data_IF_556928793355
#
_entry.id   IF_556928793355
#
_cell.length_a   1.000
_cell.length_b   1.000
_cell.length_c   1.000
_cell.angle_alpha   90.00
_cell.angle_beta   90.00
_cell.angle_gamma   90.00
#
_symmetry.space_group_name_H-M   'P 1'
#
loop_
_entity.id
_entity.type
_entity.pdbx_description
1 polymer ?
#
# COMPACT_ATOMS: atom_id res chain seq x y z
N UNK A 1 -16.41 -26.23 -0.94
CA UNK A 1 -15.12 -26.91 -1.61
C UNK A 1 -15.09 -26.38 -2.80
N UNK A 2 -15.51 -25.27 -3.69
CA UNK A 2 -15.20 -24.79 -5.17
C UNK A 2 -13.84 -24.49 -5.76
N UNK A 3 -13.32 -24.87 -6.50
CA UNK A 3 -11.82 -24.56 -7.22
C UNK A 3 -12.42 -24.60 -8.36
N UNK A 4 -12.06 -23.46 -9.25
CA UNK A 4 -11.94 -23.64 -10.25
C UNK A 4 -10.34 -23.34 -11.46
N UNK A 5 -9.96 -24.41 -11.34
CA UNK A 5 -8.20 -23.93 -12.11
C UNK A 5 -8.64 -23.97 -13.85
N UNK A 6 -7.50 -23.28 -13.62
CA UNK A 6 -7.12 -22.87 -15.70
C UNK A 6 -5.72 -22.99 -15.39
N UNK A 7 -5.40 -23.66 -16.14
CA UNK A 7 -3.82 -24.55 -16.62
C UNK A 7 -3.46 -23.20 -17.72
N UNK A 8 -2.64 -22.53 -18.02
CA UNK A 8 -1.37 -22.16 -19.17
C UNK A 8 -0.60 -22.68 -19.02
N UNK A 9 0.42 -23.29 -20.03
CA UNK A 9 1.66 -23.55 -20.02
C UNK A 9 2.65 -22.64 -20.53
N UNK A 10 3.88 -22.58 -20.03
CA UNK A 10 5.15 -22.48 -19.75
C UNK A 10 6.05 -21.76 -20.80
N UNK A 11 6.37 -20.79 -21.00
CA UNK A 11 7.81 -20.88 -22.15
C UNK A 11 8.63 -19.80 -20.85
N UNK A 12 10.31 -20.33 -21.04
CA UNK A 12 11.34 -19.59 -20.51
C UNK A 12 11.49 -18.51 -19.73
N UNK A 13 12.14 -18.86 -18.40
CA UNK A 13 12.32 -17.72 -17.43
C UNK A 13 13.88 -17.92 -17.59
N UNK A 14 14.64 -16.94 -18.13
CA UNK A 14 16.42 -16.78 -17.65
C UNK A 14 16.69 -16.48 -16.48
N UNK A 15 17.52 -16.99 -15.75
CA UNK A 15 18.19 -16.56 -14.63
C UNK A 15 18.90 -15.47 -14.71
N UNK A 16 18.53 -14.50 -14.30
CA UNK A 16 19.28 -13.22 -13.63
C UNK A 16 19.26 -13.02 -12.51
N UNK A 17 20.76 -12.21 -11.96
CA UNK A 17 21.17 -11.72 -10.74
C UNK A 17 20.41 -10.36 -9.79
N UNK A 18 20.53 -10.03 -8.89
CA UNK A 18 20.02 -8.90 -8.54
C UNK A 18 21.18 -7.46 -9.18
N UNK A 19 20.72 -6.08 -9.81
CA UNK A 19 21.20 -5.16 -10.35
C UNK A 19 21.59 -4.51 -9.44
N UNK A 20 23.20 -4.28 -9.47
CA UNK A 20 23.48 -3.04 -8.82
C UNK A 20 22.96 -1.46 -9.15
N UNK A 21 23.08 -0.55 -8.56
CA UNK A 21 22.49 0.47 -8.21
C UNK A 21 23.69 1.54 -7.99
N UNK A 22 23.62 1.95 -9.12
CA UNK A 22 25.02 3.29 -9.20
C UNK A 22 24.55 4.40 -8.98
N UNK A 23 24.41 5.28 -7.68
CA UNK A 23 24.86 6.57 -7.31
C UNK A 23 25.41 7.74 -7.85
N UNK A 24 24.97 8.64 -8.84
CA UNK A 24 25.75 9.91 -9.27
C UNK A 24 25.65 10.83 -8.37
N UNK A 25 25.88 11.24 -7.35
CA UNK A 25 25.60 12.93 -6.59
C UNK A 25 26.74 13.85 -7.20
N UNK A 26 25.66 15.23 -7.60
CA UNK A 26 27.10 16.09 -8.05
C UNK A 26 25.94 17.33 -7.29
N UNK A 27 27.57 17.61 -6.30
CA UNK A 27 27.45 18.03 -4.95
C UNK A 27 27.23 20.31 -5.09
N UNK A 28 26.51 20.44 -5.12
CA UNK A 28 26.33 22.25 -5.28
C UNK A 28 26.46 23.24 -4.10
N UNK A 29 27.86 23.64 -4.02
CA UNK A 29 27.75 24.66 -3.08
C UNK A 29 27.48 25.62 -2.76
N UNK A 30 26.28 26.02 -1.52
CA UNK A 30 25.94 27.26 -1.65
C UNK A 30 26.61 28.21 -0.51
N UNK A 31 26.45 29.32 -0.30
CA UNK A 31 27.17 30.29 -0.03
C UNK A 31 26.70 31.37 1.31
N UNK A 32 27.42 32.20 1.71
CA UNK A 32 27.06 32.72 3.54
C UNK A 32 26.19 34.00 2.84
N UNK A 33 25.21 34.15 3.87
CA UNK A 33 24.45 35.78 3.91
C UNK A 33 23.28 35.56 4.46
N UNK A 34 22.26 36.32 4.81
CA UNK A 34 22.71 37.31 5.81
C UNK A 34 22.16 37.49 7.49
N UNK A 35 22.40 37.73 7.93
CA UNK A 35 21.40 38.28 9.37
C UNK A 35 20.05 38.61 8.88
N UNK A 36 19.11 38.21 9.82
CA UNK A 36 18.04 40.07 9.94
C UNK A 36 17.53 39.34 11.63
N UNK A 37 17.32 41.15 11.65
CA UNK A 37 16.77 41.54 13.07
C UNK A 37 15.62 40.80 14.11
N UNK A 38 16.31 40.27 15.71
CA UNK A 38 15.23 40.14 16.46
C UNK A 38 14.20 40.60 16.64
N UNK A 39 13.18 40.38 17.24
CA UNK A 39 11.88 41.13 17.74
C UNK A 39 11.85 40.89 19.07
N UNK A 40 11.85 41.68 19.87
CA UNK A 40 11.03 41.96 21.25
C UNK A 40 11.21 40.19 22.11
N UNK A 41 11.87 40.60 23.12
CA UNK A 41 12.16 39.62 24.18
C UNK A 41 11.50 40.09 25.25
N UNK A 42 9.81 39.45 25.11
CA UNK A 42 8.95 40.36 26.22
C UNK A 42 8.04 38.63 26.46
N UNK A 43 8.32 37.36 26.08
CA UNK A 43 7.93 35.79 25.89
C UNK A 43 8.50 35.01 26.29
N UNK A 44 9.94 34.78 26.97
CA UNK A 44 10.97 33.98 27.37
C UNK A 44 11.26 33.74 28.76
N UNK A 45 10.07 34.22 29.41
CA UNK A 45 10.19 34.15 30.78
C UNK A 45 9.16 33.34 31.54
N UNK A 46 8.46 32.12 30.97
CA UNK A 46 8.17 31.38 31.82
C UNK A 46 8.56 29.71 31.78
N UNK A 47 8.60 29.23 32.45
CA UNK A 47 8.69 27.95 32.42
C UNK A 47 10.42 27.01 32.23
N UNK A 48 11.03 26.82 33.55
CA UNK A 48 12.72 26.56 33.48
C UNK A 48 12.69 25.02 34.24
N UNK A 49 11.45 25.13 34.61
CA UNK A 49 10.84 23.23 35.23
C UNK A 49 10.99 22.86 34.24
N UNK A 50 11.78 21.08 34.16
CA UNK A 50 11.40 20.06 33.64
C UNK A 50 10.04 19.81 33.60
N UNK A 51 9.49 19.78 32.32
CA UNK A 51 7.61 19.00 32.38
C UNK A 51 7.84 17.94 32.92
N UNK A 52 6.48 17.51 33.61
CA UNK A 52 6.52 16.06 34.13
C UNK A 52 5.97 15.18 33.30
N UNK A 53 6.21 13.97 33.21
CA UNK A 53 5.09 13.36 31.71
C UNK A 53 4.61 12.32 32.28
N UNK A 54 3.49 12.00 31.56
CA UNK A 54 2.54 10.70 32.50
C UNK A 54 3.03 10.15 30.65
N UNK A 55 1.95 8.55 31.34
CA UNK A 55 2.11 7.26 29.94
C UNK A 55 0.50 7.72 29.50
N UNK A 56 0.57 7.46 28.80
CA UNK A 56 -0.70 7.27 27.79
C UNK A 56 -1.24 5.59 28.25
N UNK A 57 -1.79 5.52 28.65
CA UNK A 57 -2.50 3.55 29.31
C UNK A 57 -2.42 2.90 27.76
N UNK A 58 -2.76 3.35 27.08
CA UNK A 58 -3.36 2.46 25.56
C UNK A 58 -1.86 2.45 24.60
N UNK A 59 -1.44 3.38 24.28
CA UNK A 59 -0.27 3.73 23.52
C UNK A 59 1.40 3.37 24.04
N UNK A 60 1.09 3.54 25.31
CA UNK A 60 2.47 3.44 26.38
C UNK A 60 3.02 4.37 25.76
N UNK A 61 3.03 5.34 25.21
CA UNK A 61 3.88 7.18 24.99
C UNK A 61 4.25 8.10 25.64
N UNK A 62 4.68 8.23 26.80
CA UNK A 62 5.55 9.42 27.27
C UNK A 62 4.61 10.72 27.11
N UNK A 63 3.65 11.72 27.34
CA UNK A 63 2.95 13.05 26.85
C UNK A 63 3.27 13.57 28.20
N UNK A 64 2.93 15.08 27.87
CA UNK A 64 3.57 15.58 29.13
C UNK A 64 2.18 16.00 30.08
N UNK A 65 2.10 16.23 31.02
CA UNK A 65 1.25 16.06 31.75
C UNK A 65 0.73 17.55 32.62
N UNK A 66 -0.38 17.91 33.01
CA UNK A 66 -0.54 19.22 33.70
C UNK A 66 -1.44 18.65 34.98
N UNK A 67 -1.09 18.71 36.26
CA UNK A 67 -1.97 18.20 37.60
C UNK A 67 -2.33 16.83 37.24
N UNK A 68 -1.18 16.11 37.13
CA UNK A 68 -1.87 14.33 37.07
C UNK A 68 -2.64 14.10 35.77
N UNK A 69 -2.93 14.58 34.71
CA UNK A 69 -3.74 14.47 33.42
C UNK A 69 -3.14 14.82 32.30
N UNK A 70 -3.01 14.60 31.30
CA UNK A 70 -2.41 14.34 30.11
C UNK A 70 -2.64 15.88 29.58
N UNK A 71 -2.11 16.96 29.43
CA UNK A 71 -2.19 17.79 28.62
C UNK A 71 -2.72 18.00 27.46
N UNK A 72 -4.20 18.44 27.06
CA UNK A 72 -4.64 18.56 26.10
C UNK A 72 -3.89 19.54 25.22
N UNK A 73 -3.22 18.66 23.66
CA UNK A 73 -3.00 19.33 22.71
C UNK A 73 -3.14 20.41 22.85
N UNK A 74 -2.35 21.17 22.54
CA UNK A 74 -2.52 22.62 22.55
C UNK A 74 -2.85 23.01 21.16
N UNK A 75 -4.20 22.47 20.65
CA UNK A 75 -4.94 22.83 19.31
C UNK A 75 -4.81 24.08 18.45
N UNK A 76 -3.64 24.62 18.46
CA UNK A 76 -3.75 25.59 17.53
C UNK A 76 -2.32 26.01 16.78
N UNK A 77 -1.28 25.04 16.72
CA UNK A 77 -0.05 25.59 16.10
C UNK A 77 -0.51 24.69 14.74
N UNK A 78 -0.23 25.49 14.12
CA UNK A 78 0.19 25.04 12.40
C UNK A 78 1.25 24.09 12.58
N UNK A 79 0.54 22.85 11.76
CA UNK A 79 2.06 21.91 11.86
C UNK A 79 2.89 22.53 10.68
N UNK A 80 4.06 22.51 10.92
CA UNK A 80 5.61 23.12 9.68
C UNK A 80 4.83 22.28 8.26
N UNK A 81 4.90 23.23 7.77
CA UNK A 81 4.53 22.80 6.14
C UNK A 81 5.17 21.86 5.53
N UNK A 82 5.76 20.78 6.11
CA UNK A 82 6.74 19.98 6.11
C UNK A 82 5.64 18.14 5.81
N UNK A 83 4.74 18.49 5.93
CA UNK A 83 3.68 17.43 5.91
C UNK A 83 2.42 18.13 4.78
N UNK A 84 2.45 19.05 3.85
CA UNK A 84 1.41 18.60 3.07
C UNK A 84 1.22 17.45 2.31
N UNK A 85 -0.33 17.26 1.86
CA UNK A 85 -1.02 16.05 1.34
C UNK A 85 -0.67 16.23 0.22
N UNK A 86 -0.43 14.52 -0.55
CA UNK A 86 -0.14 14.63 -2.27
C UNK A 86 -0.83 14.04 -2.71
N UNK A 87 -0.79 14.53 -3.98
CA UNK A 87 -1.93 14.12 -5.03
C UNK A 87 -0.74 13.42 -5.92
N UNK A 88 -1.20 11.90 -6.21
CA UNK A 88 -0.35 10.79 -7.36
C UNK A 88 -1.50 10.84 -8.20
N UNK A 89 -0.48 11.20 -9.65
CA UNK A 89 -1.69 11.13 -10.18
C UNK A 89 -1.16 10.39 -11.66
N UNK A 90 -2.23 9.33 -12.08
CA UNK A 90 -1.52 8.15 -13.03
C UNK A 90 -1.70 8.64 -14.46
N UNK A 91 -0.45 8.01 -15.19
CA UNK A 91 -0.44 8.58 -16.63
C UNK A 91 -0.44 7.44 -17.44
N UNK A 92 -0.76 7.26 -18.82
CA UNK A 92 -0.51 6.34 -19.83
C UNK A 92 -2.21 6.44 -20.56
N UNK A 93 -1.69 5.23 -21.62
CA UNK A 93 -2.94 4.94 -22.01
C UNK A 93 -3.56 3.72 -21.50
N UNK A 94 -5.08 3.43 -21.37
CA UNK A 94 -6.10 2.38 -21.04
C UNK A 94 -5.05 0.66 -21.26
N UNK A 95 -5.83 -0.14 -20.91
CA UNK A 95 -5.09 -1.39 -20.00
C UNK A 95 -3.51 -1.79 -20.10
N UNK A 96 -2.71 -0.27 -19.23
CA UNK A 96 -1.47 -0.46 -18.49
C UNK A 96 -1.61 -0.55 -17.13
N UNK A 97 -2.18 -0.91 -16.85
CA UNK A 97 -2.30 -1.21 -15.44
C UNK A 97 -2.61 -0.33 -14.34
N UNK A 98 -2.89 0.86 -14.50
CA UNK A 98 -2.89 1.86 -13.90
C UNK A 98 -3.96 1.97 -12.55
N UNK A 99 -5.15 1.33 -13.28
CA UNK A 99 -6.04 1.05 -12.13
C UNK A 99 -6.06 -0.32 -10.91
N UNK A 100 -5.02 -1.43 -11.38
CA UNK A 100 -3.95 -2.03 -11.00
C UNK A 100 -2.90 -0.92 -9.39
N UNK A 101 -2.41 -0.48 -10.20
CA UNK A 101 -1.43 0.14 -9.77
C UNK A 101 -1.71 1.18 -8.44
N UNK A 102 -3.03 2.09 -8.59
CA UNK A 102 -3.63 2.69 -7.57
C UNK A 102 -4.29 1.71 -6.69
N UNK A 103 -5.27 1.07 -6.88
CA UNK A 103 -5.42 0.13 -5.85
C UNK A 103 -4.20 -0.52 -5.00
N UNK A 104 -3.42 -1.29 -5.23
CA UNK A 104 -2.30 -2.14 -4.80
C UNK A 104 -1.99 -0.76 -3.78
N UNK A 105 -1.49 0.57 -4.15
CA UNK A 105 -0.83 1.38 -3.26
C UNK A 105 -1.89 2.11 -2.57
N UNK A 106 -2.67 2.42 -2.86
CA UNK A 106 -3.83 2.97 -1.97
C UNK A 106 -3.92 1.57 -0.97
N UNK A 107 -3.77 0.62 -0.94
CA UNK A 107 -3.94 -0.58 -0.22
C UNK A 107 -2.47 -0.45 0.82
N UNK A 108 -1.67 -0.48 0.27
CA UNK A 108 -0.29 -0.09 0.85
C UNK A 108 -0.21 0.76 1.56
N UNK A 109 -0.49 1.58 1.00
CA UNK A 109 -0.29 3.44 1.86
C UNK A 109 -1.40 3.14 3.15
N UNK A 110 -2.37 2.65 3.25
CA UNK A 110 -3.33 2.78 4.07
C UNK A 110 -2.54 1.15 5.14
N UNK A 111 -2.13 0.26 4.49
CA UNK A 111 -1.56 -0.68 5.37
C UNK A 111 -0.63 -0.26 6.03
N UNK A 112 0.38 0.32 5.56
CA UNK A 112 1.70 1.37 6.53
C UNK A 112 0.75 2.61 7.44
N UNK A 113 -0.38 2.69 7.37
CA UNK A 113 -0.92 4.20 8.52
C UNK A 113 -1.01 5.50 7.45
N UNK A 114 -1.00 5.89 6.08
CA UNK A 114 -0.76 6.80 5.41
C UNK A 114 -2.20 6.48 4.87
N UNK A 115 -3.25 7.95 5.32
CA UNK A 115 -4.63 7.85 4.68
C UNK A 115 -4.68 8.12 3.76
N UNK A 116 -5.40 7.13 2.38
CA UNK A 116 -5.22 7.08 1.60
C UNK A 116 -6.95 6.87 0.69
N UNK A 117 -7.02 7.46 -0.06
CA UNK A 117 -8.36 7.13 -1.19
C UNK A 117 -7.92 7.32 -2.74
N UNK A 118 -8.54 6.31 -3.27
CA UNK A 118 -8.58 5.90 -4.83
C UNK A 118 -9.66 7.07 -5.22
N UNK A 119 -9.57 7.67 -6.22
CA UNK A 119 -10.31 8.62 -7.18
C UNK A 119 -10.51 8.18 -8.79
N UNK A 120 -11.18 6.97 -8.99
CA UNK A 120 -11.26 6.46 -10.24
C UNK A 120 -11.77 7.40 -11.63
N UNK A 121 -11.55 8.21 -12.33
CA UNK A 121 -12.27 8.47 -13.26
C UNK A 121 -13.33 8.25 -14.13
N UNK A 122 -13.08 7.31 -14.36
CA UNK A 122 -13.84 6.49 -14.92
C UNK A 122 -15.46 5.87 -14.33
N UNK A 123 -15.03 5.64 -13.12
CA UNK A 123 -15.91 5.47 -12.31
C UNK A 123 -17.29 6.50 -12.41
N UNK A 124 -16.77 8.24 -11.48
CA UNK A 124 -17.00 9.06 -12.26
C UNK A 124 -18.13 9.45 -13.76
N UNK A 125 -17.06 9.04 -14.55
CA UNK A 125 -17.94 8.79 -15.76
C UNK A 125 -18.89 7.86 -16.06
N UNK A 126 -18.89 6.85 -15.70
CA UNK A 126 -20.00 5.86 -15.37
C UNK A 126 -21.07 6.51 -14.48
N UNK A 127 -21.44 7.23 -13.62
CA UNK A 127 -22.28 7.31 -12.83
C UNK A 127 -22.93 8.51 -13.63
N UNK A 128 -22.16 9.07 -14.39
CA UNK A 128 -22.88 10.71 -15.42
C UNK A 128 -23.35 9.95 -16.59
N UNK A 129 -22.65 8.71 -17.57
CA UNK A 129 -23.10 8.37 -18.19
C UNK A 129 -23.67 6.62 -18.17
N UNK A 130 -24.69 6.80 -17.85
CA UNK A 130 -25.18 4.84 -17.09
C UNK A 130 -24.89 4.11 -18.44
N UNK A 131 -25.36 4.29 -19.26
CA UNK A 131 -24.89 3.52 -20.46
C UNK A 131 -24.02 3.45 -21.46
N UNK A 132 -23.03 2.69 -21.43
CA UNK A 132 -21.80 2.76 -22.08
C UNK A 132 -22.04 1.94 -23.46
N UNK A 133 -22.17 2.58 -24.64
CA UNK A 133 -22.53 2.08 -26.11
C UNK A 133 -20.99 1.49 -26.61
N UNK A 134 -19.90 2.65 -27.33
CA UNK A 134 -18.77 2.09 -27.70
C UNK A 134 -17.93 3.40 -27.65
N UNK A 135 -16.73 3.01 -28.06
CA UNK A 135 -15.31 3.64 -28.05
C UNK A 135 -15.27 5.01 -28.66
N UNK A 136 -16.81 5.38 -29.42
CA UNK A 136 -16.97 6.59 -30.22
C UNK A 136 -17.41 7.89 -28.94
N UNK A 137 -17.57 7.20 -27.78
CA UNK A 137 -17.70 7.89 -27.00
C UNK A 137 -16.01 9.24 -26.35
N UNK A 138 -15.08 8.54 -26.56
CA UNK A 138 -13.73 8.17 -26.20
C UNK A 138 -13.27 9.23 -27.51
N UNK A 139 -13.64 9.25 -28.92
CA UNK A 139 -12.96 9.68 -30.01
C UNK A 139 -12.58 11.38 -29.76
N UNK A 140 -11.88 11.96 -30.40
CA UNK A 140 -10.74 13.56 -29.85
C UNK A 140 -11.95 14.48 -30.51
N UNK A 141 -12.95 14.04 -31.62
CA UNK A 141 -13.61 15.01 -32.46
C UNK A 141 -15.32 15.08 -31.66
N UNK A 142 -15.33 14.03 -30.99
CA UNK A 142 -16.54 14.10 -29.53
C UNK A 142 -16.55 15.12 -28.99
N UNK A 143 -17.02 16.31 -28.98
CA UNK A 143 -17.26 17.33 -28.19
C UNK A 143 -17.97 17.63 -26.94
N UNK A 144 -19.36 16.90 -26.92
CA UNK A 144 -20.10 15.75 -26.00
C UNK A 144 -19.13 15.56 -24.92
N UNK A 145 -18.48 14.42 -26.04
CA UNK A 145 -17.87 13.10 -24.86
C UNK A 145 -16.55 13.78 -24.00
N UNK A 146 -15.65 14.63 -24.66
CA UNK A 146 -14.90 15.68 -24.15
C UNK A 146 -15.40 16.23 -22.72
N UNK A 147 -16.65 17.13 -23.18
CA UNK A 147 -17.11 18.09 -22.40
C UNK A 147 -17.46 17.23 -20.81
N UNK A 148 -18.36 16.29 -20.96
CA UNK A 148 -18.74 15.00 -19.98
C UNK A 148 -17.56 14.41 -19.30
N UNK A 149 -16.31 14.20 -20.05
CA UNK A 149 -14.79 13.63 -19.45
C UNK A 149 -14.43 14.72 -18.82
N UNK A 150 -14.40 15.64 -19.48
CA UNK A 150 -14.13 17.62 -17.97
C UNK A 150 -14.72 17.46 -17.20
N UNK A 151 -15.90 17.27 -17.26
CA UNK A 151 -16.80 17.46 -16.27
C UNK A 151 -16.21 16.44 -15.18
N UNK A 152 -16.26 15.17 -15.27
CA UNK A 152 -16.43 14.00 -14.27
C UNK A 152 -14.73 14.34 -13.75
N UNK A 153 -13.72 14.91 -14.29
CA UNK A 153 -12.30 14.83 -13.97
C UNK A 153 -12.43 15.99 -13.14
N UNK A 154 -13.03 17.23 -13.68
CA UNK A 154 -13.39 18.45 -12.06
C UNK A 154 -14.40 17.98 -11.17
N UNK A 155 -15.01 17.06 -11.39
CA UNK A 155 -15.95 16.69 -10.05
C UNK A 155 -14.92 15.67 -9.38
N UNK A 156 -14.39 14.50 -9.44
CA UNK A 156 -13.06 14.23 -9.00
C UNK A 156 -11.70 14.72 -8.23
N UNK A 157 -11.85 15.86 -8.87
CA UNK A 157 -10.74 16.83 -8.41
C UNK A 157 -11.51 17.71 -6.84
N UNK A 158 -12.71 17.95 -7.18
CA UNK A 158 -13.52 18.48 -5.99
C UNK A 158 -13.23 17.63 -5.06
N UNK A 159 -13.60 15.94 -4.90
CA UNK A 159 -13.69 15.56 -3.94
C UNK A 159 -12.40 15.18 -3.70
N UNK A 160 -11.07 14.66 -4.51
CA UNK A 160 -9.59 15.28 -3.94
C UNK A 160 -9.78 16.28 -3.41
N UNK A 161 -9.63 17.73 -3.46
CA UNK A 161 -9.55 18.33 -2.45
C UNK A 161 -10.38 18.08 -1.21
N UNK A 162 -11.95 18.05 -0.97
CA UNK A 162 -12.77 17.53 -0.15
C UNK A 162 -12.13 16.55 1.09
N UNK A 163 -12.05 14.99 0.72
CA UNK A 163 -10.39 14.35 1.12
C UNK A 163 -9.60 14.76 1.68
N UNK A 164 -8.94 15.63 1.14
CA UNK A 164 -7.25 16.01 1.39
C UNK A 164 -7.32 17.13 2.47
N UNK A 165 -8.65 18.12 2.55
CA UNK A 165 -8.44 19.02 3.07
C UNK A 165 -9.04 19.49 4.24
N UNK A 166 -9.97 18.40 4.08
CA UNK A 166 -11.65 18.28 5.05
C UNK A 166 -11.30 16.97 5.95
N UNK A 167 -11.29 16.20 5.02
CA UNK A 167 -11.88 14.51 5.71
C UNK A 167 -10.36 14.02 6.35
N UNK A 168 -9.39 14.80 6.63
CA UNK A 168 -8.12 14.79 6.75
C UNK A 168 -6.74 13.45 6.58
N UNK A 169 -7.40 13.74 5.01
CA UNK A 169 -6.41 12.66 4.05
C UNK A 169 -4.87 12.87 3.89
N UNK A 170 -4.09 12.13 3.82
CA UNK A 170 -2.98 12.24 3.30
C UNK A 170 -2.80 12.67 1.83
N UNK A 171 -2.79 11.07 1.12
CA UNK A 171 -2.48 10.78 -0.01
C UNK A 171 -4.04 10.79 -1.03
N UNK A 172 -4.41 11.43 -2.11
CA UNK A 172 -5.24 11.09 -3.06
C UNK A 172 -4.57 10.74 -4.41
N UNK A 173 -5.02 9.52 -4.88
CA UNK A 173 -4.74 8.51 -5.89
C UNK A 173 -5.95 9.08 -7.16
N UNK A 174 -5.94 9.83 -7.85
CA UNK A 174 -6.52 10.05 -9.39
C UNK A 174 -6.28 9.44 -10.25
N UNK A 175 -6.88 8.48 -10.81
CA UNK A 175 -6.92 7.19 -11.32
C UNK A 175 -7.58 7.71 -12.73
N UNK A 176 -6.88 8.21 -13.63
CA UNK A 176 -7.25 8.34 -15.55
C UNK A 176 -5.89 8.39 -16.56
N UNK A 177 -6.26 8.39 -17.35
CA UNK A 177 -5.36 8.34 -18.67
C UNK A 177 -4.12 9.60 -18.17
N UNK A 178 -4.80 10.38 -17.88
CA UNK A 178 -3.63 11.84 -17.94
C UNK A 178 -2.75 11.88 -19.12
N UNK A 179 -3.07 11.42 -20.28
CA UNK A 179 -2.04 11.62 -21.54
C UNK A 179 -1.59 12.77 -22.25
N UNK A 180 -2.33 14.14 -21.53
CA UNK A 180 -1.75 15.15 -22.49
C UNK A 180 -1.14 16.34 -21.52
N UNK A 181 -0.10 16.89 -22.10
CA UNK A 181 0.25 17.80 -21.16
C UNK A 181 -0.52 18.81 -20.50
N UNK A 182 -1.39 19.37 -21.36
CA UNK A 182 -2.63 20.17 -20.87
C UNK A 182 -3.41 19.74 -19.76
N UNK A 183 -3.71 18.52 -20.12
CA UNK A 183 -4.36 17.65 -18.56
C UNK A 183 -3.54 17.81 -17.57
N UNK A 184 -2.51 17.52 -17.52
CA UNK A 184 -1.42 17.59 -16.24
C UNK A 184 -1.26 19.11 -15.90
N UNK A 185 -0.97 19.82 -16.72
CA UNK A 185 -0.49 21.01 -16.09
C UNK A 185 -1.65 21.84 -15.51
N UNK A 186 -3.12 21.49 -15.80
CA UNK A 186 -4.44 21.70 -14.79
C UNK A 186 -4.41 21.10 -14.00
N UNK A 187 -3.91 20.04 -13.55
CA UNK A 187 -4.56 18.88 -12.60
C UNK A 187 -3.33 19.60 -11.55
N UNK A 188 -1.65 19.75 -12.02
CA UNK A 188 -1.05 20.71 -10.95
C UNK A 188 -1.02 22.14 -10.29
N UNK A 189 -1.53 22.91 -11.65
CA UNK A 189 -2.19 24.46 -11.40
C UNK A 189 -3.20 23.98 -9.87
N UNK A 190 -4.26 22.96 -9.95
CA UNK A 190 -4.94 22.48 -9.25
C UNK A 190 -4.60 22.18 -7.82
N UNK A 191 -3.30 21.10 -7.95
CA UNK A 191 -2.86 20.92 -6.80
C UNK A 191 -2.09 22.11 -5.87
N UNK A 192 -0.93 23.26 -6.44
CA UNK A 192 -0.85 24.23 -5.90
C UNK A 192 -1.61 25.17 -5.78
N UNK A 193 -2.79 25.63 -5.92
CA UNK A 193 -3.99 26.44 -5.90
C UNK A 193 -4.22 25.78 -4.29
N UNK A 194 -4.81 24.12 -3.97
CA UNK A 194 -4.70 24.16 -2.50
C UNK A 194 -3.96 23.59 -2.00
N UNK A 195 -2.13 23.97 -1.88
CA UNK A 195 -1.37 22.86 -1.12
C UNK A 195 -0.78 21.72 -1.18
N UNK A 196 -1.27 21.11 -2.16
CA UNK A 196 -0.89 19.67 -2.36
C UNK A 196 0.24 19.39 -3.24
N UNK A 197 1.04 18.61 -2.79
CA UNK A 197 2.49 17.89 -3.48
C UNK A 197 1.66 17.46 -4.82
N UNK A 198 2.53 17.17 -5.94
CA UNK A 198 2.08 16.10 -6.73
C UNK A 198 2.94 15.32 -7.27
N UNK A 199 2.62 13.87 -7.52
CA UNK A 199 3.48 13.05 -7.65
C UNK A 199 3.26 12.23 -9.22
N UNK A 200 3.48 12.07 -10.49
CA UNK A 200 3.04 11.45 -11.66
C UNK A 200 3.72 9.88 -11.14
N UNK A 201 2.84 8.75 -11.52
CA UNK A 201 3.13 7.80 -11.89
C UNK A 201 2.61 7.30 -13.13
N UNK A 202 3.75 7.24 -14.14
CA UNK A 202 3.23 6.50 -15.66
C UNK A 202 3.38 4.98 -15.78
N UNK A 203 2.45 4.74 -16.51
CA UNK A 203 2.91 3.17 -16.86
C UNK A 203 2.24 3.09 -18.43
N UNK A 204 4.13 2.50 -18.88
CA UNK A 204 4.04 2.70 -19.97
C UNK A 204 4.37 1.04 -20.41
N UNK A 205 3.71 0.16 -21.37
CA UNK A 205 3.72 -0.75 -21.82
C UNK A 205 3.23 -1.29 -23.33
N UNK A 206 4.09 -1.66 -24.55
CA UNK A 206 3.61 -1.63 -25.54
C UNK A 206 3.94 -2.87 -26.21
N UNK A 207 3.97 -4.34 -25.17
CA UNK A 207 3.93 -5.58 -25.29
C UNK A 207 2.11 -6.39 -26.14
N UNK A 208 2.29 -6.47 -26.66
CA UNK A 208 0.74 -6.54 -27.15
C UNK A 208 0.07 -7.97 -26.42
N UNK A 209 0.55 -8.75 -26.01
CA UNK A 209 0.15 -9.93 -25.29
C UNK A 209 -0.36 -9.14 -23.95
N UNK A 210 0.81 -8.61 -23.35
CA UNK A 210 0.32 -7.87 -21.98
C UNK A 210 -0.79 -6.99 -22.00
N UNK A 211 -1.28 -6.27 -23.02
CA UNK A 211 -2.02 -5.81 -23.42
C UNK A 211 -3.31 -6.65 -23.49
N UNK A 212 -3.69 -7.07 -24.26
CA UNK A 212 -4.41 -8.09 -24.78
C UNK A 212 -4.94 -8.78 -23.44
N UNK A 213 -4.08 -9.34 -22.58
CA UNK A 213 -4.89 -10.03 -21.24
C UNK A 213 -4.86 -9.24 -20.19
N UNK A 214 -4.26 -7.70 -19.84
CA UNK A 214 -5.12 -6.77 -19.16
C UNK A 214 -6.35 -6.35 -19.56
N UNK A 215 -6.54 -6.69 -20.69
CA UNK A 215 -8.40 -6.10 -21.69
C UNK A 215 -9.44 -7.29 -21.02
N UNK A 216 -8.49 -8.35 -21.32
CA UNK A 216 -9.45 -10.08 -20.70
C UNK A 216 -9.73 -9.71 -19.37
N UNK A 217 -8.45 -9.75 -18.74
CA UNK A 217 -9.08 -10.01 -17.11
C UNK A 217 -9.45 -9.17 -16.55
N UNK A 218 -9.36 -7.73 -16.63
CA UNK A 218 -10.24 -7.06 -16.39
C UNK A 218 -11.15 -5.62 -16.57
N UNK A 219 -11.51 -6.20 -17.82
CA UNK A 219 -12.33 -5.29 -18.89
C UNK A 219 -13.51 -6.10 -18.93
N UNK A 220 -13.35 -7.87 -19.20
CA UNK A 220 -14.51 -8.36 -18.91
C UNK A 220 -15.85 -8.21 -18.23
N UNK A 221 -15.21 -7.81 -16.75
CA UNK A 221 -15.61 -7.75 -15.71
C UNK A 221 -16.06 -6.34 -15.51
N UNK A 222 -15.87 -5.32 -16.43
CA UNK A 222 -16.54 -4.06 -16.18
C UNK A 222 -17.89 -3.86 -16.46
N UNK A 223 -18.58 -3.01 -15.83
CA UNK A 223 -19.87 -2.40 -16.14
C UNK A 223 -20.26 -2.47 -17.62
N UNK A 224 -19.19 -1.22 -18.12
CA UNK A 224 -19.53 -0.64 -19.47
C UNK A 224 -19.57 -1.90 -19.86
N UNK A 225 -19.68 -3.17 -20.12
CA UNK A 225 -19.30 -4.56 -20.59
C UNK A 225 -20.17 -5.79 -20.74
N UNK A 226 -20.98 -5.65 -19.84
CA UNK A 226 -22.14 -6.55 -19.32
C UNK A 226 -22.76 -7.31 -20.44
N UNK A 227 -23.33 -6.64 -21.00
CA UNK A 227 -24.40 -7.10 -22.31
C UNK A 227 -23.23 -7.52 -23.41
N UNK A 228 -22.12 -7.61 -23.53
CA UNK A 228 -21.12 -7.82 -24.97
C UNK A 228 -20.61 -9.35 -25.04
N UNK A 229 -19.86 -9.93 -26.05
CA UNK A 229 -18.93 -10.69 -25.85
C UNK A 229 -17.40 -10.66 -26.10
N UNK A 230 -16.60 -11.87 -25.85
CA UNK A 230 -15.43 -11.10 -25.47
C UNK A 230 -14.32 -10.51 -26.43
N UNK A 231 -14.76 -11.17 -27.57
CA UNK A 231 -14.51 -10.57 -29.04
C UNK A 231 -14.37 -9.13 -29.31
N UNK A 232 -15.66 -8.56 -29.26
CA UNK A 232 -16.77 -7.43 -28.88
C UNK A 232 -15.74 -6.42 -28.49
N UNK A 233 -15.52 -7.00 -26.75
CA UNK A 233 -15.23 -5.85 -26.18
C UNK A 233 -13.58 -5.58 -26.32
N UNK A 234 -12.67 -6.88 -27.15
CA UNK A 234 -11.39 -6.69 -27.33
C UNK A 234 -11.82 -5.66 -28.14
N UNK A 235 -12.15 -5.68 -29.11
CA UNK A 235 -12.23 -4.91 -30.55
C UNK A 235 -12.48 -3.79 -30.09
N UNK A 236 -13.59 -3.05 -29.66
CA UNK A 236 -13.98 -1.84 -29.31
C UNK A 236 -12.76 -1.45 -28.07
N UNK A 237 -12.19 -2.17 -27.02
CA UNK A 237 -11.24 -1.73 -26.29
C UNK A 237 -9.89 -1.16 -26.93
N UNK A 238 -9.66 -1.75 -28.26
CA UNK A 238 -8.77 -1.71 -29.12
C UNK A 238 -8.97 -0.36 -29.53
N UNK A 239 -10.12 -0.30 -30.34
CA UNK A 239 -10.15 0.84 -30.97
C UNK A 239 -10.11 2.27 -29.81
N UNK A 240 -11.04 2.26 -28.77
CA UNK A 240 -10.32 3.02 -27.81
C UNK A 240 -9.51 3.27 -27.26
N UNK A 241 -8.18 2.47 -27.42
CA UNK A 241 -7.03 2.41 -27.19
C UNK A 241 -6.08 3.24 -28.00
N UNK A 242 -6.52 3.55 -29.54
CA UNK A 242 -6.56 3.95 -30.44
C UNK A 242 -6.83 5.48 -30.12
N UNK A 243 -7.49 5.91 -30.11
CA UNK A 243 -8.52 6.89 -29.50
C UNK A 243 -7.27 7.86 -28.42
N UNK A 244 -6.55 7.63 -27.71
CA UNK A 244 -5.86 8.44 -26.73
C UNK A 244 -4.38 8.42 -27.35
N UNK A 245 -3.77 7.09 -28.50
CA UNK A 245 -2.61 7.27 -28.85
C UNK A 245 -2.29 8.67 -29.56
N UNK A 246 -3.15 9.11 -30.41
CA UNK A 246 -2.98 10.25 -31.33
C UNK A 246 -2.57 11.46 -30.38
N UNK A 247 -3.15 11.28 -29.45
CA UNK A 247 -3.01 12.64 -28.42
C UNK A 247 -1.95 12.45 -27.15
N UNK A 248 -0.86 11.41 -26.98
CA UNK A 248 -0.48 11.05 -26.16
C UNK A 248 0.62 11.52 -25.88
N UNK A 249 1.13 12.13 -24.85
CA UNK A 249 2.04 12.91 -24.67
C UNK A 249 3.28 12.65 -23.32
N UNK A 250 3.96 11.26 -23.61
CA UNK A 250 4.08 10.60 -22.19
C UNK A 250 5.37 11.85 -21.82
N UNK A 251 5.46 11.69 -20.32
CA UNK A 251 6.64 12.25 -19.61
C UNK A 251 8.05 11.92 -20.22
N UNK A 252 7.98 13.30 -19.68
CA UNK A 252 9.28 13.41 -20.42
C UNK A 252 10.43 13.82 -19.82
N UNK A 253 11.93 13.77 -19.82
CA UNK A 253 13.17 14.15 -18.76
C UNK A 253 13.59 15.21 -19.15
N UNK A 254 13.04 16.10 -20.13
CA UNK A 254 13.37 17.60 -20.75
C UNK A 254 12.49 18.38 -20.41
N UNK A 255 11.21 18.56 -21.08
CA UNK A 255 9.91 18.63 -21.20
C UNK A 255 9.42 18.57 -19.82
N UNK A 256 9.66 17.89 -18.71
CA UNK A 256 8.85 17.37 -17.96
C UNK A 256 10.05 17.64 -16.55
N UNK A 257 11.34 17.95 -16.71
CA UNK A 257 11.95 18.15 -15.93
C UNK A 257 12.04 18.62 -14.37
N UNK A 258 10.87 19.57 -14.21
CA UNK A 258 10.57 20.00 -13.06
C UNK A 258 9.71 19.32 -12.25
N UNK A 259 8.86 18.32 -12.75
CA UNK A 259 7.96 17.34 -12.44
C UNK A 259 8.39 15.85 -11.32
N UNK A 260 7.84 15.47 -10.47
CA UNK A 260 7.98 14.59 -9.74
C UNK A 260 7.12 13.63 -9.96
N UNK A 261 8.10 12.46 -10.79
CA UNK A 261 7.35 11.41 -11.33
C UNK A 261 8.07 10.26 -11.31
N UNK A 262 7.46 9.08 -11.08
CA UNK A 262 8.14 7.63 -12.07
C UNK A 262 7.75 6.99 -12.98
N UNK A 263 8.12 6.89 -13.71
CA UNK A 263 7.61 5.56 -15.04
C UNK A 263 8.13 4.70 -14.96
N UNK A 264 7.37 3.52 -15.11
CA UNK A 264 7.23 2.44 -15.37
C UNK A 264 7.28 1.53 -16.50
N UNK A 265 8.18 1.12 -17.02
CA UNK A 265 7.92 0.52 -18.37
C UNK A 265 8.48 -0.58 -18.71
N UNK A 266 7.76 -1.43 -19.39
CA UNK A 266 7.40 -3.01 -19.91
C UNK A 266 7.06 -3.70 -18.21
N UNK A 267 6.06 -3.25 -17.79
CA UNK A 267 5.23 -3.91 -16.81
C UNK A 267 6.44 -4.01 -15.68
N UNK A 268 7.65 -3.64 -15.23
CA UNK A 268 8.18 -3.35 -14.17
C UNK A 268 9.63 -3.78 -14.84
N UNK A 269 9.99 -4.33 -15.70
CA UNK A 269 11.58 -4.34 -16.84
C UNK A 269 12.32 -3.09 -16.14
N UNK A 270 12.17 -2.03 -16.11
CA UNK A 270 12.99 -0.35 -16.26
C UNK A 270 11.88 0.30 -15.52
N UNK A 271 12.55 1.07 -14.93
CA UNK A 271 12.05 2.59 -14.50
C UNK A 271 13.02 3.59 -14.61
N UNK A 272 12.34 4.53 -14.38
CA UNK A 272 12.92 6.20 -14.50
C UNK A 272 12.16 7.18 -13.69
N UNK A 273 13.04 7.69 -12.61
CA UNK A 273 12.22 8.25 -11.55
C UNK A 273 13.10 9.85 -11.57
N UNK A 274 12.22 10.36 -11.51
CA UNK A 274 12.73 12.19 -11.58
C UNK A 274 12.26 12.79 -10.22
N UNK A 275 13.25 13.53 -9.48
CA UNK A 275 12.88 14.63 -8.93
C UNK A 275 11.96 13.98 -7.47
N UNK A 276 12.27 13.20 -6.65
CA UNK A 276 11.92 13.03 -5.51
C UNK A 276 11.97 13.65 -4.37
N UNK A 277 10.65 14.25 -4.09
CA UNK A 277 11.07 15.56 -2.91
C UNK A 277 10.71 15.11 -1.02
N UNK A 278 10.21 14.12 -0.98
CA UNK A 278 9.83 13.33 0.10
C UNK A 278 10.18 11.88 0.37
N UNK A 279 9.92 11.48 1.67
CA UNK A 279 9.68 10.30 2.38
C UNK A 279 8.31 9.49 1.59
N UNK A 280 6.99 9.93 1.52
CA UNK A 280 6.25 9.34 1.16
C UNK A 280 6.49 8.95 -0.25
N UNK A 281 7.00 10.21 -1.62
CA UNK A 281 7.33 9.78 -2.76
C UNK A 281 8.49 8.70 -2.94
N UNK A 282 9.12 8.43 -1.86
CA UNK A 282 10.47 7.59 -1.73
C UNK A 282 9.76 6.08 -1.37
N UNK A 283 8.97 5.85 -0.73
CA UNK A 283 8.36 4.41 -0.55
C UNK A 283 7.34 4.56 -1.78
N UNK A 284 6.98 5.34 -2.15
CA UNK A 284 6.20 5.23 -3.29
C UNK A 284 6.64 4.54 -4.38
N UNK A 285 8.06 4.66 -5.01
CA UNK A 285 9.12 4.23 -5.57
C UNK A 285 9.38 3.18 -5.48
N UNK A 286 9.83 3.28 -3.96
CA UNK A 286 10.18 1.42 -3.39
C UNK A 286 9.18 0.79 -3.72
N UNK A 287 8.11 0.93 -3.43
CA UNK A 287 7.10 -0.07 -3.64
C UNK A 287 6.43 -0.47 -5.27
N UNK A 288 6.16 0.29 -6.01
CA UNK A 288 6.21 0.31 -7.40
C UNK A 288 7.53 -0.52 -7.73
N UNK A 289 8.42 -0.35 -7.43
CA UNK A 289 10.32 -1.24 -7.88
C UNK A 289 9.88 -2.91 -7.69
N UNK A 290 9.02 -2.66 -6.47
CA UNK A 290 8.99 -4.63 -5.80
C UNK A 290 7.40 -5.25 -6.46
N UNK A 291 6.56 -4.41 -7.07
CA UNK A 291 4.96 -5.00 -7.16
C UNK A 291 6.14 -6.00 -8.44
N UNK A 292 5.06 -7.15 -8.52
CA UNK A 292 4.99 -8.01 -9.59
C UNK A 292 3.37 -7.83 -10.16
N UNK A 293 3.54 -7.80 -11.62
CA UNK A 293 2.26 -8.32 -12.28
C UNK A 293 1.80 -9.47 -12.72
N UNK A 294 2.74 -10.41 -12.62
CA UNK A 294 2.58 -11.48 -12.80
C UNK A 294 1.97 -12.69 -11.67
N UNK A 295 1.07 -13.75 -12.44
CA UNK A 295 0.20 -14.32 -11.12
C UNK A 295 1.24 -15.44 -10.22
N UNK A 296 0.67 -15.48 -8.99
CA UNK A 296 1.43 -16.40 -8.19
C UNK A 296 0.28 -16.57 -7.04
N UNK A 297 0.94 -18.08 -6.24
CA UNK A 297 0.26 -18.19 -5.45
C UNK A 297 0.99 -17.90 -4.08
N UNK A 298 0.04 -17.14 -3.32
CA UNK A 298 1.05 -16.88 -1.67
C UNK A 298 -0.06 -17.78 -0.84
N UNK A 299 0.88 -18.70 -0.24
CA UNK A 299 0.54 -19.85 1.25
C UNK A 299 0.71 -19.48 2.44
N UNK A 300 -0.22 -18.97 3.09
CA UNK A 300 -0.26 -18.59 4.70
C UNK A 300 -1.09 -19.91 5.47
N UNK A 301 -0.45 -20.00 6.30
CA UNK A 301 -1.04 -21.20 7.43
C UNK A 301 -0.31 -20.97 8.84
N UNK A 302 -0.78 -21.20 9.92
CA UNK A 302 0.16 -21.13 10.89
C UNK A 302 0.84 -22.14 11.27
N UNK A 303 1.54 -22.08 12.48
CA UNK A 303 2.13 -23.44 12.83
C UNK A 303 1.46 -24.25 13.11
N UNK A 304 1.62 -25.79 13.47
CA UNK A 304 0.95 -26.90 13.85
C UNK A 304 0.65 -26.43 15.17
N UNK A 305 -0.48 -26.78 15.87
CA UNK A 305 -0.70 -26.71 17.05
C UNK A 305 0.37 -27.19 18.34
N UNK A 306 0.70 -26.08 19.07
CA UNK A 306 2.09 -26.21 20.23
C UNK A 306 1.48 -26.77 21.50
N UNK A 307 2.26 -26.68 22.14
CA UNK A 307 2.20 -27.07 23.90
C UNK A 307 0.88 -26.08 24.83
N UNK A 308 2.01 -24.94 24.38
CA UNK A 308 1.32 -23.91 24.89
C UNK A 308 -0.22 -23.69 24.09
N UNK A 309 -0.82 -24.10 23.18
CA UNK A 309 -1.85 -23.35 22.18
C UNK A 309 -3.11 -24.77 23.10
N UNK A 310 -2.41 -26.23 23.56
CA UNK A 310 -3.05 -26.90 24.20
C UNK A 310 -3.44 -26.21 25.64
N UNK A 311 -2.70 -25.84 26.19
CA UNK A 311 -2.59 -25.13 27.58
C UNK A 311 -3.48 -23.84 27.51
N UNK A 312 -3.73 -23.39 26.29
CA UNK A 312 -4.50 -21.71 26.12
C UNK A 312 -3.95 -20.59 26.67
N UNK A 313 -2.13 -21.21 26.83
CA UNK A 313 -0.94 -20.08 26.92
C UNK A 313 -0.82 -19.21 25.42
N UNK A 314 -0.16 -17.73 25.71
CA UNK A 314 0.00 -16.68 24.56
C UNK A 314 1.64 -16.59 24.61
N UNK A 315 1.93 -16.62 23.30
CA UNK A 315 3.06 -16.55 23.57
C UNK A 315 4.20 -17.74 23.71
N UNK A 316 5.47 -17.11 24.45
CA UNK A 316 6.40 -18.00 24.62
C UNK A 316 7.30 -19.01 23.42
N UNK A 317 8.09 -20.07 23.41
CA UNK A 317 8.75 -20.40 22.64
C UNK A 317 8.55 -22.32 22.35
N UNK A 318 6.98 -22.41 22.95
CA UNK A 318 6.95 -24.39 23.21
C UNK A 318 6.63 -24.93 21.55
N UNK A 319 7.05 -26.23 21.74
CA UNK A 319 6.93 -27.19 20.36
C UNK A 319 5.99 -27.71 19.84
N UNK A 320 5.71 -28.39 19.13
CA UNK A 320 4.70 -28.95 18.21
C UNK A 320 4.00 -30.23 19.52
N UNK A 321 2.73 -29.95 19.55
CA UNK A 321 1.76 -30.97 20.40
C UNK A 321 2.13 -32.08 19.22
N UNK A 322 1.35 -33.37 19.74
CA UNK A 322 0.57 -34.41 19.10
C UNK A 322 0.40 -34.30 17.54
N UNK A 323 -1.08 -33.49 17.63
CA UNK A 323 -1.92 -32.90 16.66
C UNK A 323 -0.99 -31.85 15.95
N UNK A 324 -0.54 -30.90 16.67
CA UNK A 324 0.86 -30.07 15.64
C UNK A 324 1.59 -30.93 14.28
N UNK A 325 2.27 -31.89 15.25
CA UNK A 325 3.34 -32.93 14.66
C UNK A 325 1.96 -33.62 13.28
N UNK A 326 1.20 -33.70 13.52
CA UNK A 326 0.15 -34.65 12.46
C UNK A 326 -0.19 -33.55 11.65
N UNK A 327 -0.69 -32.31 11.48
CA UNK A 327 -0.51 -30.98 10.77
C UNK A 327 0.74 -31.17 9.78
N UNK A 328 1.51 -31.23 10.52
CA UNK A 328 3.01 -30.82 9.54
C UNK A 328 2.79 -31.94 9.00
N UNK A 329 2.90 -32.98 8.67
CA UNK A 329 2.94 -34.05 7.85
C UNK A 329 1.39 -33.97 7.00
N UNK A 330 0.36 -33.27 7.29
CA UNK A 330 -0.76 -32.88 6.24
C UNK A 330 -0.12 -32.11 5.72
N UNK A 331 0.57 -30.70 5.98
CA UNK A 331 0.92 -29.87 5.45
C UNK A 331 1.95 -30.40 4.20
N UNK A 332 3.04 -31.35 4.72
CA UNK A 332 3.56 -31.87 3.41
C UNK A 332 3.40 -32.29 2.25
N UNK A 333 2.22 -33.02 2.70
CA UNK A 333 1.24 -34.01 1.71
C UNK A 333 1.10 -33.48 0.58
N UNK A 334 0.36 -31.95 1.23
CA UNK A 334 -0.71 -30.83 1.10
C UNK A 334 -0.05 -30.26 -0.29
N UNK A 335 1.56 -29.82 0.00
CA UNK A 335 2.53 -29.27 -0.70
C UNK A 335 2.96 -30.06 -1.86
N UNK A 336 3.08 -31.08 -1.63
CA UNK A 336 3.96 -31.74 -2.87
C UNK A 336 2.80 -32.11 -3.75
N UNK A 337 1.33 -32.26 -3.59
CA UNK A 337 0.17 -32.52 -3.91
C UNK A 337 0.18 -31.09 -4.94
N UNK A 338 0.23 -30.17 -4.41
CA UNK A 338 0.25 -29.00 -5.01
C UNK A 338 1.39 -28.71 -6.57
N UNK A 339 2.10 -29.37 -6.77
CA UNK A 339 3.60 -29.31 -7.52
C UNK A 339 4.52 -28.30 -8.04
N UNK A 340 4.55 -26.99 -6.65
CA UNK A 340 4.71 -25.54 -7.23
C UNK A 340 6.35 -25.95 -7.51
N UNK A 341 6.86 -25.16 -8.38
CA UNK A 341 8.50 -25.14 -8.96
C UNK A 341 8.90 -23.95 -8.13
N UNK A 342 9.97 -24.42 -7.71
CA UNK A 342 11.02 -22.64 -6.62
C UNK A 342 9.92 -22.66 -5.85
N UNK A 343 9.06 -23.63 -4.98
CA UNK A 343 8.50 -23.14 -3.78
C UNK A 343 9.88 -22.19 -2.89
N UNK A 344 9.39 -21.15 -1.83
CA UNK A 344 10.01 -20.66 -1.24
C UNK A 344 9.40 -20.66 0.07
N UNK A 345 9.68 -21.39 1.15
CA UNK A 345 9.31 -21.37 2.81
C UNK A 345 9.69 -20.44 3.70
N UNK A 346 8.99 -19.77 4.37
CA UNK A 346 9.13 -18.96 5.26
C UNK A 346 9.09 -18.79 6.50
N UNK A 347 9.57 -19.11 7.41
CA UNK A 347 9.22 -19.12 9.15
C UNK A 347 9.10 -18.12 9.78
N UNK A 348 8.74 -18.06 11.01
CA UNK A 348 9.54 -17.04 12.33
C UNK A 348 10.33 -17.88 12.89
N UNK A 349 11.27 -16.96 13.62
CA UNK A 349 12.27 -17.93 14.35
C UNK A 349 12.15 -18.67 15.69
N UNK A 350 10.20 -19.24 15.59
CA UNK A 350 10.05 -19.70 16.82
C UNK A 350 9.97 -21.29 16.48
N UNK A 351 10.38 -21.70 17.31
CA UNK A 351 10.23 -23.25 17.27
C UNK A 351 9.24 -24.40 16.77
N UNK A 352 7.94 -23.63 17.18
CA UNK A 352 6.83 -24.25 16.25
C UNK A 352 6.60 -23.92 14.82
N UNK A 353 7.17 -22.85 14.11
CA UNK A 353 7.16 -22.87 12.69
C UNK A 353 8.20 -23.52 12.29
N UNK A 354 9.29 -23.67 12.92
CA UNK A 354 10.80 -24.20 12.21
C UNK A 354 10.56 -26.02 12.34
N UNK A 355 9.72 -26.51 13.42
CA UNK A 355 9.40 -28.13 13.24
C UNK A 355 8.30 -27.79 12.61
N UNK A 356 7.45 -27.37 12.04
CA UNK A 356 6.01 -27.26 11.01
C UNK A 356 6.86 -27.23 9.52
N UNK A 357 7.88 -26.70 9.38
CA UNK A 357 8.44 -26.52 8.37
C UNK A 357 9.55 -27.92 7.75
N UNK A 358 9.99 -28.14 8.80
CA UNK A 358 10.94 -28.96 9.06
C UNK A 358 10.26 -30.66 8.05
N UNK A 359 9.34 -30.64 8.52
CA UNK A 359 8.27 -31.97 8.16
C UNK A 359 8.14 -32.07 6.62
N UNK A 360 7.67 -30.28 5.71
CA UNK A 360 7.75 -30.18 4.79
C UNK A 360 8.71 -30.26 3.64
N UNK A 361 10.15 -30.73 4.50
CA UNK A 361 11.23 -31.77 3.55
C UNK A 361 11.81 -30.36 2.44
N UNK A 362 11.27 -29.07 2.83
CA UNK A 362 12.47 -28.23 1.72
C UNK A 362 13.01 -27.26 2.40
N UNK A 363 13.92 -26.18 1.56
CA UNK A 363 14.24 -25.65 2.19
C UNK A 363 13.76 -23.84 2.46
N UNK A 364 13.80 -23.76 3.55
CA UNK A 364 12.95 -22.77 4.54
C UNK A 364 14.23 -21.46 5.24
N UNK A 365 13.70 -20.08 4.95
CA UNK A 365 14.14 -19.19 5.86
C UNK A 365 13.61 -18.60 6.68
N UNK A 366 14.73 -18.34 7.65
CA UNK A 366 13.68 -17.68 9.43
C UNK A 366 13.85 -15.98 9.39
N UNK A 367 12.51 -15.95 9.21
CA UNK A 367 12.50 -14.24 9.64
C UNK A 367 12.08 -13.59 11.09
N UNK A 368 12.93 -13.36 11.64
CA UNK A 368 12.40 -12.39 12.97
C UNK A 368 11.16 -11.38 13.03
N UNK A 369 10.67 -11.25 11.75
CA UNK A 369 9.53 -10.20 11.49
C UNK A 369 8.15 -11.08 11.64
N UNK A 370 8.52 -12.38 11.27
CA UNK A 370 7.45 -13.09 11.52
C UNK A 370 7.07 -14.04 12.52
N UNK A 371 8.16 -13.39 13.94
CA UNK A 371 7.72 -13.75 15.00
C UNK A 371 6.30 -13.39 15.37
N UNK A 372 5.64 -13.72 16.63
CA UNK A 372 4.34 -13.92 17.19
C UNK A 372 4.57 -12.34 18.38
N UNK A 373 3.21 -11.89 17.96
CA UNK A 373 3.31 -10.79 18.90
C UNK A 373 3.98 -11.13 20.28
N UNK A 374 4.70 -9.98 20.79
CA UNK A 374 5.41 -10.07 22.15
C UNK A 374 4.72 -9.45 23.16
N UNK A 375 3.90 -10.40 23.81
CA UNK A 375 3.26 -10.20 24.74
C UNK A 375 3.73 -9.27 26.66
N UNK A 376 5.14 -9.17 26.28
CA UNK A 376 5.76 -8.54 26.94
C UNK A 376 5.40 -9.61 28.81
N UNK A 377 5.37 -8.64 29.36
CA UNK A 377 5.40 -9.37 30.65
C UNK A 377 4.08 -10.41 31.05
N UNK A 378 3.44 -10.52 29.93
CA UNK A 378 1.94 -11.08 29.94
C UNK A 378 2.45 -12.25 29.04
N UNK A 379 3.72 -12.93 28.22
CA UNK A 379 4.42 -13.96 27.98
C UNK A 379 3.75 -15.31 28.41
N UNK A 380 3.59 -16.46 28.02
CA UNK A 380 3.66 -17.92 29.04
C UNK A 380 2.55 -17.90 29.74
N UNK A 381 1.33 -16.83 29.76
CA UNK A 381 0.29 -16.62 30.31
C UNK A 381 -1.31 -17.42 29.75
N UNK A 382 -2.06 -17.37 30.14
CA UNK A 382 -2.93 -18.10 30.18
C UNK A 382 -4.23 -16.48 30.04
N UNK A 383 -5.28 -16.41 29.47
CA UNK A 383 -5.97 -15.20 29.17
C UNK A 383 -6.57 -15.22 30.82
N UNK A 384 -7.06 -15.70 31.33
CA UNK A 384 -7.73 -15.74 32.55
C UNK A 384 -6.67 -15.42 34.17
N UNK A 385 -5.35 -15.99 33.57
CA UNK A 385 -4.26 -15.37 34.88
C UNK A 385 -3.78 -13.88 34.43
N UNK A 386 -4.14 -13.21 33.32
CA UNK A 386 -4.34 -12.49 32.85
C UNK A 386 -4.82 -11.44 33.39
N UNK A 387 -6.40 -11.10 32.99
CA UNK A 387 -7.35 -11.02 34.08
C UNK A 387 -7.05 -11.41 35.00
N UNK A 388 -6.27 -12.14 36.28
CA UNK A 388 -6.63 -12.14 37.98
C UNK A 388 -5.42 -10.89 38.18
N UNK A 389 -4.54 -10.99 37.65
CA UNK A 389 -2.60 -10.07 37.70
C UNK A 389 -3.25 -9.33 37.66
N UNK A 390 -3.85 -8.58 36.11
CA UNK A 390 -3.49 -6.96 35.16
C UNK A 390 -5.45 -6.67 35.18
N UNK A 391 -6.16 -6.24 36.40
CA UNK A 391 -7.56 -6.24 36.53
C UNK A 391 -7.78 -4.59 35.92
N UNK A 392 -6.77 -3.59 36.17
CA UNK A 392 -6.66 -2.42 35.84
C UNK A 392 -6.32 -2.13 34.45
N UNK A 393 -5.74 -2.87 33.96
CA UNK A 393 -5.44 -3.08 32.80
C UNK A 393 -6.33 -2.98 31.55
N UNK A 394 -6.63 -2.09 30.61
CA UNK A 394 -7.52 -2.34 29.81
C UNK A 394 -7.95 -3.59 29.02
N UNK A 395 -6.79 -4.84 29.32
CA UNK A 395 -7.19 -6.00 28.90
C UNK A 395 -8.49 -6.82 29.15
N UNK A 396 -9.14 -6.23 29.54
CA UNK A 396 -10.52 -6.42 29.94
C UNK A 396 -11.82 -6.40 28.87
N UNK A 397 -11.26 -5.03 27.70
CA UNK A 397 -12.07 -4.86 26.60
C UNK A 397 -10.99 -5.52 25.22
N UNK A 398 -9.88 -6.36 25.65
CA UNK A 398 -9.16 -7.10 24.16
C UNK A 398 -9.88 -7.99 24.01
N UNK A 399 -11.15 -8.21 24.39
CA UNK A 399 -12.08 -9.95 23.96
C UNK A 399 -13.41 -9.50 23.44
N UNK A 400 -13.39 -7.84 23.52
CA UNK A 400 -14.70 -7.07 23.15
C UNK A 400 -15.12 -6.34 22.13
N UNK A 401 -13.73 -5.40 21.67
CA UNK A 401 -14.24 -4.65 20.31
C UNK A 401 -12.97 -4.27 19.67
N UNK A 402 -12.87 -4.07 18.20
CA UNK A 402 -12.29 -3.33 17.50
C UNK A 402 -11.31 -2.08 17.73
N UNK A 403 -10.78 -1.99 19.06
CA UNK A 403 -9.49 -1.06 18.84
C UNK A 403 -8.19 -2.07 19.17
N UNK A 404 -7.89 -2.70 18.41
CA UNK A 404 -6.97 -4.05 18.61
C UNK A 404 -5.47 -3.61 17.74
N UNK A 405 -6.11 -2.33 16.53
CA UNK A 405 -4.66 -1.90 15.90
C UNK A 405 -4.00 -0.81 17.18
N UNK A 406 -4.67 -0.17 17.53
CA UNK A 406 -3.93 1.14 18.57
C UNK A 406 -2.94 0.53 19.79
N UNK A 407 -3.26 -0.38 20.70
CA UNK A 407 -2.53 -0.67 21.61
C UNK A 407 -1.75 -1.98 21.73
N UNK A 408 -0.55 -1.82 22.94
CA UNK A 408 0.68 -1.56 23.21
C UNK A 408 0.50 -2.72 24.76
N UNK A 409 1.63 -3.79 24.77
CA UNK A 409 1.49 -4.34 26.21
C UNK A 409 2.95 -3.58 26.73
N UNK A 410 2.15 -3.44 28.27
CA UNK A 410 2.94 -3.12 29.11
C UNK A 410 4.55 -3.48 29.26
N UNK A 411 5.55 -2.78 28.81
CA UNK A 411 6.69 -3.40 28.55
C UNK A 411 6.88 -3.67 27.11
N UNK A 412 6.22 -3.88 26.33
CA UNK A 412 6.56 -4.28 24.71
C UNK A 412 5.22 -3.66 24.04
N UNK A 413 5.22 -4.28 22.65
CA UNK A 413 4.51 -4.23 21.26
C UNK A 413 3.28 -3.96 21.19
N UNK A 414 2.68 -2.84 19.92
CA UNK A 414 1.31 -3.30 19.41
C UNK A 414 1.02 -3.77 18.02
N UNK A 415 0.08 -3.96 17.47
CA UNK A 415 -0.26 -4.29 16.20
C UNK A 415 0.04 -3.58 15.19
N UNK A 416 0.45 -2.23 15.27
CA UNK A 416 1.11 -1.36 14.76
C UNK A 416 2.65 -1.31 14.78
N UNK A 417 3.38 -1.99 16.07
CA UNK A 417 4.53 -2.14 15.59
C UNK A 417 4.82 -3.69 14.73
N UNK A 418 4.06 -4.34 14.65
CA UNK A 418 3.86 -5.41 14.06
C UNK A 418 4.04 -5.15 12.28
N UNK A 419 3.03 -4.38 12.02
CA UNK A 419 2.89 -3.95 10.76
C UNK A 419 4.24 -2.77 10.51
N UNK A 420 4.89 -2.18 10.79
CA UNK A 420 5.95 -1.22 10.89
C UNK A 420 7.41 -2.76 10.53
N UNK A 421 6.98 -3.67 11.73
CA UNK A 421 8.11 -4.88 11.38
C UNK A 421 7.72 -5.63 9.50
N UNK A 422 6.32 -6.16 9.40
CA UNK A 422 6.26 -7.05 8.82
C UNK A 422 6.50 -6.13 7.32
N UNK A 423 6.64 -4.65 7.56
CA UNK A 423 6.71 -3.88 6.07
C UNK A 423 7.76 -4.67 5.47
N UNK A 424 9.09 -4.69 5.69
CA UNK A 424 10.07 -5.35 5.38
C UNK A 424 9.93 -6.76 4.38
N UNK A 425 9.36 -7.42 5.31
CA UNK A 425 8.95 -9.55 5.23
C UNK A 425 7.64 -9.14 3.80
N UNK A 426 6.77 -8.34 4.22
CA UNK A 426 5.96 -7.22 3.04
C UNK A 426 6.43 -7.00 1.55
N UNK A 427 7.71 -6.04 1.91
CA UNK A 427 7.75 -5.48 0.66
C UNK A 427 8.39 -6.86 -0.04
N UNK A 428 8.94 -8.13 0.27
CA UNK A 428 9.23 -9.43 -0.22
C UNK A 428 8.48 -10.01 -0.72
N UNK A 429 7.31 -10.23 0.32
CA UNK A 429 5.70 -10.77 -0.04
C UNK A 429 5.09 -9.86 -0.89
N UNK A 430 4.97 -9.18 -1.79
CA UNK A 430 4.15 -8.31 -2.17
C UNK A 430 2.53 -8.41 -2.14
N UNK A 431 2.37 -7.65 -1.33
CA UNK A 431 0.64 -7.93 -0.53
C UNK A 431 -0.37 -8.38 -1.32
N UNK A 432 -1.07 -9.49 -0.66
CA UNK A 432 -2.53 -9.10 -0.52
C UNK A 432 -2.44 -9.97 0.54
N UNK A 433 -3.57 -9.49 1.53
CA UNK A 433 -4.06 -10.06 2.92
C UNK A 433 -5.83 -10.30 2.37
N UNK A 434 -5.82 -11.49 1.95
CA UNK A 434 -7.68 -11.57 2.20
C UNK A 434 -7.77 -12.49 2.90
N UNK A 435 -8.12 -12.22 4.74
CA UNK A 435 -8.12 -13.22 5.16
C UNK A 435 -9.64 -13.85 5.20
N UNK A 436 -9.40 -15.11 4.65
CA UNK A 436 -10.54 -16.19 4.59
C UNK A 436 -10.61 -16.54 6.46
N UNK A 437 -11.75 -16.21 6.35
CA UNK A 437 -12.50 -16.69 7.56
C UNK A 437 -12.55 -18.05 7.33
N UNK A 438 -11.64 -19.06 7.54
CA UNK A 438 -11.94 -20.68 7.67
C UNK A 438 -12.85 -21.27 8.80
N UNK A 439 -13.63 -21.87 8.89
CA UNK A 439 -14.93 -22.21 9.45
C UNK A 439 -15.36 -21.39 10.46
#
# INVERSE_FOLDING_TARGET
MFVSRYDIHPLAALLRRPARITYHFCRLETGHGAATKMTSNEDVMMATSPRELTQNPLKKIWMPCKNGLPEKHISQRRVCMTNCPTLIVTVGLPARGKTYISKKLTRYLNWIGVPTKEFNVGQYRRECVKIYKSFEFFRPDNEEGLKIRRQCALTALNDVRQYLSVEAGQVAVFDATNTTRQRRGTITRFAEQNGFKVFFVESVCEDPDVIAENIVQVKLGSPDYIDCNTEEVVEDFMKRIKCYENSYQPLDEVLDRDLSYIKIMDVGRRYLVNQVQDHIQSRIVYYLMNIHITPRSIYLCRHGESDHNVKGRIGGDSGLSGRGKEFAKCLEKFIQEQNIKDLKVWTSQMKRTIQTAEAVAVPYEQWKALNEIDAGVCEEMMYEEIQGHFPQDPMRTWCSVWSQSLWSWKGRRTSWSSVTRLSCAACSLTFWIRVQRGC
#
